data_IF_211709606841
#
_entry.id   IF_211709606841
#
_cell.length_a   1.000
_cell.length_b   1.000
_cell.length_c   1.000
_cell.angle_alpha   90.00
_cell.angle_beta   90.00
_cell.angle_gamma   90.00
#
_symmetry.space_group_name_H-M   'P 1'
#
loop_
_entity.id
_entity.type
_entity.pdbx_description
1 polymer ?
#
# COMPACT_ATOMS: atom_id res chain seq x y z
N UNK A 1 -10.26 -12.45 -16.84
CA UNK A 1 -10.01 -12.62 -15.38
C UNK A 1 -8.99 -11.47 -15.11
N UNK A 2 -9.40 -10.85 -13.66
CA UNK A 2 -8.00 -10.07 -13.46
C UNK A 2 -7.84 -10.89 -12.14
N UNK A 3 -6.79 -10.73 -12.19
CA UNK A 3 -6.32 -11.29 -10.67
C UNK A 3 -5.39 -10.07 -9.93
N UNK A 4 -5.58 -9.51 -8.58
CA UNK A 4 -4.86 -8.79 -7.78
C UNK A 4 -4.24 -9.66 -6.96
N UNK A 5 -2.60 -9.23 -6.58
CA UNK A 5 -2.13 -10.27 -5.66
C UNK A 5 -1.70 -9.26 -4.77
N UNK A 6 -1.88 -9.65 -3.36
CA UNK A 6 -1.36 -9.00 -2.30
C UNK A 6 0.13 -9.41 -1.43
N UNK A 7 1.06 -9.21 -1.40
CA UNK A 7 2.33 -9.89 -0.54
C UNK A 7 1.46 -10.08 1.06
N UNK A 8 1.67 -10.88 1.64
CA UNK A 8 2.37 -12.25 0.89
C UNK A 8 1.69 -13.66 0.38
N UNK A 9 1.36 -13.12 -0.75
CA UNK A 9 0.82 -14.05 -1.86
C UNK A 9 1.43 -14.97 -2.74
N UNK A 10 1.59 -16.46 -2.86
CA UNK A 10 2.30 -17.18 -3.67
C UNK A 10 0.70 -17.74 -4.63
N UNK A 11 1.49 -17.53 -5.43
CA UNK A 11 0.34 -18.36 -6.88
C UNK A 11 1.08 -18.85 -7.76
N UNK A 12 0.83 -20.40 -7.97
CA UNK A 12 0.81 -21.50 -8.96
C UNK A 12 -0.06 -21.47 -9.76
N UNK A 13 0.39 -21.61 -11.14
CA UNK A 13 -0.57 -22.18 -11.86
C UNK A 13 -0.63 -23.82 -12.36
N UNK A 14 -1.77 -24.25 -11.66
CA UNK A 14 -2.05 -25.53 -11.86
C UNK A 14 -1.97 -26.40 -13.33
N UNK A 15 -2.94 -25.49 -14.17
CA UNK A 15 -3.56 -25.33 -15.29
C UNK A 15 -3.97 -24.76 -15.91
N UNK A 16 -3.70 -24.98 -17.31
CA UNK A 16 -3.55 -23.62 -18.41
C UNK A 16 -4.42 -24.37 -19.80
N UNK A 17 -4.96 -23.15 -20.05
CA UNK A 17 -5.80 -24.34 -21.72
C UNK A 17 -4.87 -23.70 -22.46
N UNK A 18 -4.54 -24.03 -23.70
CA UNK A 18 -3.28 -24.15 -24.89
C UNK A 18 -3.37 -22.54 -25.11
N UNK A 19 -4.25 -21.77 -24.90
CA UNK A 19 -4.44 -20.16 -25.59
C UNK A 19 -4.59 -19.55 -23.96
N UNK A 20 -4.34 -19.80 -23.11
CA UNK A 20 -3.86 -19.46 -21.97
C UNK A 20 -3.20 -18.02 -21.92
N UNK A 21 -3.23 -16.97 -22.16
CA UNK A 21 -2.37 -15.51 -22.35
C UNK A 21 -2.76 -14.83 -21.15
N UNK A 22 -1.47 -14.67 -20.15
CA UNK A 22 -1.47 -13.52 -19.12
C UNK A 22 -0.82 -12.63 -19.43
N UNK A 23 -1.32 -11.53 -18.87
CA UNK A 23 -0.56 -10.39 -18.95
C UNK A 23 -0.35 -9.45 -17.42
N UNK A 24 1.15 -8.75 -16.65
CA UNK A 24 0.59 -8.84 -15.72
C UNK A 24 1.60 -7.35 -15.14
N UNK A 25 1.08 -6.95 -14.29
CA UNK A 25 2.18 -5.88 -13.48
C UNK A 25 3.03 -6.58 -12.11
N UNK A 26 4.79 -6.01 -12.02
CA UNK A 26 4.53 -6.30 -10.66
C UNK A 26 5.30 -5.37 -10.53
N UNK A 27 4.87 -4.92 -9.32
CA UNK A 27 5.13 -3.59 -8.39
C UNK A 27 6.40 -4.35 -7.31
N UNK A 28 7.40 -3.44 -6.84
CA UNK A 28 8.07 -3.75 -5.62
C UNK A 28 7.40 -3.59 -4.65
N UNK A 29 7.49 -3.94 -3.70
CA UNK A 29 7.35 -3.86 -2.41
C UNK A 29 7.22 -2.43 -1.70
N UNK A 30 8.57 -1.56 -1.72
CA UNK A 30 8.83 -0.69 -1.64
C UNK A 30 7.71 0.56 -2.53
N UNK A 31 7.15 0.26 -3.54
CA UNK A 31 6.56 0.85 -4.48
C UNK A 31 4.86 0.66 -4.15
N UNK A 32 4.76 -0.52 -3.81
CA UNK A 32 3.31 -0.76 -3.50
C UNK A 32 2.92 -0.16 -2.04
N UNK A 33 3.93 -0.17 -0.80
CA UNK A 33 3.78 0.64 0.32
C UNK A 33 3.68 2.09 -0.13
N UNK A 34 4.15 2.44 -0.85
CA UNK A 34 4.38 4.18 -1.13
C UNK A 34 3.21 4.55 -1.72
N UNK A 35 2.43 3.69 -2.65
CA UNK A 35 1.28 3.58 -3.58
C UNK A 35 -0.03 3.37 -2.53
N UNK A 36 -0.09 2.59 -1.46
CA UNK A 36 -1.19 2.18 -0.56
C UNK A 36 -0.97 3.14 0.45
N UNK A 37 0.46 4.25 0.94
CA UNK A 37 0.34 5.32 1.58
C UNK A 37 -0.55 6.72 1.30
N UNK A 38 0.00 7.02 0.32
CA UNK A 38 -0.24 7.93 -1.04
C UNK A 38 -1.83 8.09 -1.21
N UNK A 39 -2.02 6.86 -1.77
CA UNK A 39 -3.81 6.77 -2.18
C UNK A 39 -4.54 6.21 -1.35
N UNK A 40 -5.42 6.34 -0.20
CA UNK A 40 -6.00 5.80 0.39
C UNK A 40 -7.15 5.34 0.12
N UNK A 41 -7.26 5.46 -1.20
CA UNK A 41 -9.07 4.27 -1.73
C UNK A 41 -8.21 3.19 -2.18
N UNK A 42 -6.77 3.18 -2.56
CA UNK A 42 -6.40 1.44 -3.10
C UNK A 42 -6.31 0.82 -1.78
N UNK A 43 -6.29 1.20 -0.24
CA UNK A 43 -6.51 0.03 0.64
C UNK A 43 -7.57 -0.88 0.49
N UNK A 44 -8.36 -0.76 0.06
CA UNK A 44 -9.88 -1.18 0.15
C UNK A 44 -9.66 -2.29 -1.06
N UNK A 45 -8.75 -2.17 -2.38
CA UNK A 45 -8.35 -3.30 -2.99
C UNK A 45 -7.61 -3.98 -3.04
N UNK A 46 -5.95 -3.72 -1.78
CA UNK A 46 -5.04 -4.26 -1.29
C UNK A 46 -5.98 -5.20 -0.16
N UNK A 47 -6.64 -5.47 0.25
CA UNK A 47 -7.55 -6.03 1.09
C UNK A 47 -8.19 -7.52 0.61
N UNK A 48 -8.64 -7.23 -0.84
CA UNK A 48 -9.70 -7.87 -1.29
C UNK A 48 -8.94 -9.35 -2.06
N UNK A 49 -10.49 -10.52 -2.21
CA UNK A 49 -9.63 -11.26 -2.70
C UNK A 49 -9.63 -11.09 -3.92
N UNK A 50 -8.44 -11.75 -4.66
CA UNK A 50 -7.77 -11.31 -5.66
C UNK A 50 -8.36 -11.78 -7.30
N UNK A 51 -9.87 -12.56 -7.07
CA UNK A 51 -10.13 -12.54 -8.44
C UNK A 51 -11.42 -12.25 -8.75
N UNK A 52 -11.45 -11.64 -10.11
CA UNK A 52 -12.53 -10.88 -10.32
C UNK A 52 -13.05 -11.03 -12.20
N UNK A 53 -14.02 -11.44 -12.44
CA UNK A 53 -14.41 -11.78 -14.04
C UNK A 53 -14.77 -10.64 -14.47
N UNK A 54 -14.03 -9.82 -15.49
CA UNK A 54 -14.44 -8.93 -15.77
C UNK A 54 -14.86 -8.86 -17.38
N UNK A 55 -15.47 -7.97 -17.56
CA UNK A 55 -16.36 -8.04 -19.27
C UNK A 55 -14.81 -7.83 -19.92
N UNK A 56 -15.37 -7.61 -21.73
CA UNK A 56 -14.81 -7.77 -22.31
C UNK A 56 -14.17 -6.02 -22.50
N UNK A 57 -15.41 -5.62 -22.49
CA UNK A 57 -15.32 -3.77 -22.32
C UNK A 57 -13.71 -3.33 -21.44
N UNK A 58 -14.13 -3.72 -20.40
CA UNK A 58 -13.86 -3.74 -18.78
C UNK A 58 -11.58 -4.19 -19.33
N UNK A 59 -11.95 -5.32 -20.06
CA UNK A 59 -10.81 -6.47 -20.43
C UNK A 59 -9.95 -5.71 -21.45
N UNK A 60 -10.90 -4.74 -22.19
CA UNK A 60 -10.00 -4.02 -22.88
C UNK A 60 -9.48 -2.44 -22.44
N UNK A 61 -10.18 -2.10 -21.87
CA UNK A 61 -9.70 -0.86 -20.93
C UNK A 61 -8.53 -1.38 -19.97
N UNK A 62 -8.53 -2.18 -19.47
CA UNK A 62 -7.18 -2.78 -18.47
C UNK A 62 -6.15 -3.09 -19.31
N UNK A 63 -6.08 -3.82 -21.19
CA UNK A 63 -5.15 -3.91 -21.85
C UNK A 63 -4.42 -2.65 -22.14
N UNK A 64 -5.75 -2.15 -22.68
CA UNK A 64 -5.02 -0.52 -23.04
C UNK A 64 -4.13 0.28 -21.74
N UNK A 65 -4.38 0.62 -20.52
CA UNK A 65 -3.28 0.73 -19.49
C UNK A 65 -2.03 0.18 -19.45
N UNK A 66 -2.11 -1.49 -19.52
CA UNK A 66 -1.03 -2.05 -19.65
C UNK A 66 0.06 -1.72 -21.06
N UNK A 67 -0.35 -1.40 -21.96
CA UNK A 67 0.30 -0.88 -23.42
C UNK A 67 0.52 0.77 -22.83
N UNK A 68 0.47 1.37 -22.19
CA UNK A 68 0.37 2.50 -22.06
C UNK A 68 1.90 2.71 -20.86
N UNK A 69 1.46 1.69 -19.90
CA UNK A 69 2.46 1.15 -18.81
C UNK A 69 3.73 0.81 -19.60
N UNK A 70 3.83 -0.36 -20.26
CA UNK A 70 5.04 -0.49 -21.39
C UNK A 70 5.56 0.12 -22.01
N UNK A 71 4.88 1.53 -22.67
CA UNK A 71 5.30 2.28 -23.59
C UNK A 71 6.19 3.32 -23.05
N UNK A 72 5.66 3.71 -21.84
CA UNK A 72 6.22 4.50 -20.49
C UNK A 72 7.34 4.15 -19.59
N UNK A 73 7.68 2.65 -19.38
CA UNK A 73 8.47 2.39 -19.33
C UNK A 73 9.54 2.07 -20.10
N UNK A 74 9.52 1.94 -21.22
CA UNK A 74 10.71 1.87 -22.63
C UNK A 74 11.40 2.41 -22.97
N UNK A 75 11.12 3.97 -22.50
CA UNK A 75 11.47 5.32 -22.53
C UNK A 75 12.48 5.49 -21.95
N UNK A 76 13.96 6.14 -22.29
CA UNK A 76 15.04 6.30 -21.72
C UNK A 76 14.72 7.70 -21.11
N UNK A 77 13.27 7.98 -21.12
CA UNK A 77 13.54 9.63 -20.61
C UNK A 77 13.94 9.71 -19.05
N UNK A 78 14.03 11.09 -18.84
CA UNK A 78 14.66 11.51 -17.65
C UNK A 78 13.46 11.24 -15.93
N UNK A 79 12.90 11.52 -16.40
CA UNK A 79 11.77 10.85 -15.13
C UNK A 79 10.75 10.07 -15.33
N UNK A 80 11.21 8.04 -15.22
CA UNK A 80 9.87 7.58 -15.43
C UNK A 80 9.13 7.40 -14.23
N UNK A 81 9.33 7.97 -13.71
CA UNK A 81 8.65 7.49 -12.00
C UNK A 81 7.62 8.37 -12.30
N UNK A 82 7.72 9.68 -12.51
CA UNK A 82 6.78 10.80 -12.73
C UNK A 82 5.74 10.80 -13.29
N UNK A 83 6.11 9.64 -14.89
CA UNK A 83 4.86 9.44 -16.14
C UNK A 83 4.15 7.59 -15.44
N UNK A 84 4.75 7.18 -14.83
CA UNK A 84 4.88 5.25 -14.36
C UNK A 84 3.32 5.90 -12.99
N UNK A 85 4.13 6.68 -12.26
CA UNK A 85 3.20 6.86 -11.12
C UNK A 85 2.09 6.85 -10.87
N UNK A 86 1.18 7.89 -11.63
CA UNK A 86 0.14 8.52 -11.97
C UNK A 86 -0.86 7.64 -12.83
N UNK A 87 -0.16 7.08 -14.03
CA UNK A 87 -0.72 6.06 -15.06
C UNK A 87 -1.02 4.82 -14.10
N UNK A 88 -0.20 3.89 -13.05
CA UNK A 88 -0.31 2.97 -11.95
C UNK A 88 -1.90 3.60 -11.25
N UNK A 89 -1.36 4.40 -10.57
CA UNK A 89 -2.25 5.22 -9.85
C UNK A 89 -3.58 5.05 -10.57
N UNK A 90 -3.81 5.64 -12.09
CA UNK A 90 -5.23 5.81 -12.52
C UNK A 90 -5.73 4.07 -12.92
N UNK A 91 -4.97 3.41 -13.12
CA UNK A 91 -4.88 1.39 -13.50
C UNK A 91 -5.61 1.39 -12.24
N UNK A 92 -5.47 1.17 -10.91
CA UNK A 92 -6.03 0.81 -9.73
C UNK A 92 -7.52 1.29 -9.52
N UNK A 93 -7.35 3.23 -10.13
CA UNK A 93 -8.25 3.30 -9.68
C UNK A 93 -9.43 2.93 -10.93
N UNK A 94 -9.67 2.29 -12.00
CA UNK A 94 -10.26 1.58 -12.76
C UNK A 94 -10.85 -0.23 -12.34
N UNK A 95 -9.86 -0.35 -11.55
CA UNK A 95 -9.56 -1.69 -10.69
C UNK A 95 -10.81 -1.36 -9.99
N UNK A 96 -10.71 -0.48 -8.98
CA UNK A 96 -11.35 -0.27 -7.83
C UNK A 96 -12.98 0.07 -8.32
N UNK A 97 -13.54 0.79 -9.40
CA UNK A 97 -14.51 1.40 -10.03
C UNK A 97 -15.28 -0.21 -10.60
N UNK A 98 -14.36 -1.45 -10.76
CA UNK A 98 -14.87 -2.18 -11.38
C UNK A 98 -15.17 -3.23 -10.08
N UNK A 99 -14.47 -3.18 -9.05
CA UNK A 99 -14.95 -4.56 -7.80
C UNK A 99 -15.84 -3.33 -7.49
N UNK A 100 -16.25 -1.85 -7.08
CA UNK A 100 -17.37 -1.58 -6.35
C UNK A 100 -18.49 -1.82 -6.94
N UNK A 101 -18.29 -2.07 -8.56
CA UNK A 101 -19.66 -1.68 -9.07
C UNK A 101 -19.84 -3.57 -9.06
N UNK A 102 -19.60 -4.28 -8.64
CA UNK A 102 -19.74 -5.69 -8.46
C UNK A 102 -20.09 -5.62 -7.05
N UNK A 103 -19.92 -5.10 -5.92
CA UNK A 103 -20.41 -5.11 -4.60
C UNK A 103 -21.80 -4.75 -4.23
N UNK A 104 -22.17 -4.21 -5.04
CA UNK A 104 -24.33 -4.13 -5.22
C UNK A 104 -24.33 -5.74 -5.63
N UNK A 105 -23.81 -6.79 -6.35
CA UNK A 105 -24.32 -7.98 -6.65
C UNK A 105 -23.39 -8.89 -5.80
N UNK A 106 -22.47 -8.86 -5.37
CA UNK A 106 -21.64 -10.29 -4.45
C UNK A 106 -22.37 -10.29 -3.08
N UNK A 107 -21.95 -11.16 -2.55
CA UNK A 107 -22.03 -11.75 -0.91
C UNK A 107 -20.88 -10.85 -0.27
N UNK A 108 -21.52 -10.45 0.77
CA UNK A 108 -21.14 -9.37 2.10
C UNK A 108 -19.90 -9.71 2.13
N UNK A 109 -18.89 -8.91 2.13
CA UNK A 109 -17.17 -8.99 2.43
C UNK A 109 -17.11 -9.85 3.60
N UNK A 110 -16.35 -10.53 4.04
CA UNK A 110 -16.09 -11.16 5.45
C UNK A 110 -16.08 -10.41 6.59
N UNK A 111 -16.60 -10.51 7.51
CA UNK A 111 -16.60 -9.54 8.95
C UNK A 111 -14.83 -9.29 8.67
N UNK A 112 -14.18 -10.03 8.89
CA UNK A 112 -12.33 -9.75 9.26
C UNK A 112 -11.87 -9.09 8.06
N UNK A 113 -12.63 -9.15 6.64
CA UNK A 113 -12.30 -7.54 6.05
C UNK A 113 -12.57 -6.70 6.02
N UNK A 114 -13.92 -6.36 6.74
CA UNK A 114 -14.40 -5.15 6.92
C UNK A 114 -13.33 -4.44 7.83
N UNK A 115 -13.40 -4.95 9.15
CA UNK A 115 -12.20 -5.13 10.39
C UNK A 115 -11.18 -4.25 10.01
N UNK A 116 -10.44 -5.09 8.84
CA UNK A 116 -9.40 -4.61 8.20
C UNK A 116 -9.77 -3.30 7.50
N UNK A 117 -10.33 -2.87 6.47
CA UNK A 117 -10.43 -2.25 6.01
C UNK A 117 -10.79 -0.58 7.03
N UNK A 118 -11.55 -0.81 7.66
CA UNK A 118 -11.83 0.11 8.72
C UNK A 118 -10.99 0.22 9.77
N UNK A 119 -9.54 -0.67 9.72
CA UNK A 119 -8.76 -0.49 10.39
C UNK A 119 -6.99 0.79 9.78
N UNK A 120 -7.62 0.21 8.27
CA UNK A 120 -6.32 0.81 7.65
C UNK A 120 -6.85 2.03 7.01
N UNK A 121 -8.15 2.39 7.07
CA UNK A 121 -8.71 4.12 6.62
C UNK A 121 -8.28 4.91 8.30
N UNK A 122 -8.87 4.28 9.60
CA UNK A 122 -8.24 4.65 10.84
C UNK A 122 -6.96 4.92 10.91
N UNK A 123 -6.17 3.94 10.33
CA UNK A 123 -4.84 3.77 10.31
C UNK A 123 -4.09 5.32 9.55
N UNK A 124 -4.47 5.13 7.95
CA UNK A 124 -4.31 6.30 7.25
C UNK A 124 -4.43 7.85 7.51
N UNK A 125 -5.66 7.73 8.65
CA UNK A 125 -5.93 9.45 9.49
C UNK A 125 -4.67 9.76 10.62
N UNK A 126 -4.57 8.46 11.10
CA UNK A 126 -4.56 9.06 12.69
C UNK A 126 -2.92 8.58 13.06
N UNK A 127 -2.22 7.69 12.33
CA UNK A 127 -0.68 7.42 12.53
C UNK A 127 0.27 8.25 12.78
N UNK A 128 0.12 9.48 12.00
CA UNK A 128 1.40 10.25 13.13
C UNK A 128 1.20 10.82 14.72
N UNK A 129 -0.10 10.66 14.76
CA UNK A 129 -0.22 10.95 16.39
C UNK A 129 -0.47 9.73 17.26
N UNK A 130 -1.27 9.11 16.44
CA UNK A 130 -1.15 7.04 17.36
C UNK A 130 -0.60 6.28 17.12
N UNK A 131 0.78 5.67 17.73
CA UNK A 131 1.13 4.58 17.48
C UNK A 131 0.81 3.08 17.99
N UNK A 132 -0.03 3.15 19.24
CA UNK A 132 -0.54 2.30 20.09
C UNK A 132 -1.71 1.60 19.14
N UNK A 133 -1.85 0.00 19.32
CA UNK A 133 -2.81 -0.80 18.48
C UNK A 133 -4.06 -0.41 19.53
N UNK A 134 -4.24 -0.01 20.95
CA UNK A 134 -4.96 0.14 21.70
C UNK A 134 -6.14 0.93 21.13
N UNK A 135 -5.22 1.88 20.65
CA UNK A 135 -5.84 3.40 20.11
C UNK A 135 -6.99 2.97 18.67
N UNK A 136 -6.54 2.23 17.96
CA UNK A 136 -7.31 2.05 16.92
C UNK A 136 -8.02 0.55 17.00
N UNK A 137 -7.66 -0.50 18.07
CA UNK A 137 -8.74 -1.36 18.72
C UNK A 137 -10.26 -0.46 19.41
N UNK A 138 -9.57 0.38 20.58
CA UNK A 138 -11.01 1.17 21.23
C UNK A 138 -11.85 1.81 19.64
N UNK A 139 -11.26 2.60 18.82
CA UNK A 139 -12.30 3.25 17.77
C UNK A 139 -12.77 2.01 16.87
N UNK A 140 -12.43 0.82 17.24
CA UNK A 140 -13.30 -0.03 16.38
C UNK A 140 -14.18 -1.10 17.47
N UNK A 141 -14.18 -0.74 18.39
CA UNK A 141 -14.52 -1.50 19.90
C UNK A 141 -14.19 -3.14 19.53
N UNK A 142 -12.69 -2.69 19.72
CA UNK A 142 -12.59 -4.20 19.40
C UNK A 142 -11.20 -4.03 20.73
N UNK A 143 -11.05 -5.36 21.33
CA UNK A 143 -9.63 -5.36 22.06
C UNK A 143 -8.42 -5.26 21.38
N UNK A 144 -7.52 -4.96 21.68
CA UNK A 144 -5.43 -4.81 20.59
C UNK A 144 -5.34 -6.38 20.10
N UNK A 145 -5.47 -6.99 21.38
CA UNK A 145 -5.54 -9.12 20.67
C UNK A 145 -6.36 -9.25 19.53
N UNK A 146 -7.58 -9.00 19.69
CA UNK A 146 -8.61 -9.72 18.74
C UNK A 146 -8.50 -8.63 17.38
N UNK A 147 -8.10 -7.69 17.65
CA UNK A 147 -7.75 -6.77 16.35
C UNK A 147 -6.71 -7.47 15.87
N UNK A 148 -5.47 -7.41 16.40
CA UNK A 148 -3.90 -7.40 16.11
C UNK A 148 -4.22 -9.24 14.98
N UNK A 149 -5.27 -10.56 15.98
CA UNK A 149 -5.23 -11.60 14.89
C UNK A 149 -6.36 -11.02 14.10
N UNK A 150 -6.84 -10.52 13.47
CA UNK A 150 -8.13 -10.06 12.95
C UNK A 150 -7.32 -9.85 11.41
N UNK A 151 -6.03 -8.48 12.13
CA UNK A 151 -5.40 -8.18 10.83
C UNK A 151 -4.32 -9.39 10.42
N UNK A 152 -3.72 -9.85 10.91
CA UNK A 152 -2.66 -10.60 10.79
C UNK A 152 -3.24 -11.83 9.92
N UNK A 153 -4.70 -12.21 10.32
CA UNK A 153 -5.30 -13.21 9.49
C UNK A 153 -5.76 -13.04 8.00
N UNK A 154 -6.55 -11.35 7.82
CA UNK A 154 -6.60 -10.86 6.89
C UNK A 154 -5.38 -10.54 5.96
N UNK A 155 -4.55 -10.00 6.27
CA UNK A 155 -3.71 -9.67 5.69
C UNK A 155 -2.13 -9.84 6.18
N UNK A 156 -1.87 -10.88 6.59
CA UNK A 156 -0.46 -11.45 6.59
C UNK A 156 0.13 -11.02 7.49
N UNK A 157 -0.08 -9.57 8.36
CA UNK A 157 0.57 -8.49 9.16
C UNK A 157 -0.23 -8.27 10.56
N UNK A 158 0.40 -7.97 11.41
CA UNK A 158 0.07 -7.86 12.84
C UNK A 158 -0.32 -5.77 12.81
N UNK A 159 -1.14 -5.52 13.35
CA UNK A 159 -1.54 -4.20 13.27
C UNK A 159 -0.53 -3.52 13.59
N UNK A 160 0.41 -3.75 14.39
CA UNK A 160 2.03 -2.92 15.12
C UNK A 160 2.64 -2.77 13.51
N UNK A 161 2.78 -3.88 12.92
CA UNK A 161 3.51 -4.06 11.89
C UNK A 161 2.89 -2.93 11.09
N UNK A 162 1.67 -2.64 10.98
CA UNK A 162 1.07 -1.50 9.45
C UNK A 162 1.15 -0.15 10.16
N UNK A 163 1.27 -0.10 11.53
CA UNK A 163 1.67 1.15 12.38
C UNK A 163 2.98 1.56 11.72
N UNK A 164 3.69 0.63 12.47
CA UNK A 164 5.12 1.39 12.01
C UNK A 164 5.73 1.68 10.95
N UNK A 165 4.87 0.64 9.88
CA UNK A 165 5.12 0.65 8.07
C UNK A 165 4.55 1.84 7.89
N UNK A 166 3.77 2.95 8.01
CA UNK A 166 2.83 4.13 8.07
C UNK A 166 4.10 5.13 7.85
N UNK A 167 4.32 5.02 9.57
CA UNK A 167 4.82 5.69 10.23
C UNK A 167 5.95 6.29 9.72
N UNK A 168 7.10 4.99 9.35
CA UNK A 168 8.36 4.77 8.34
C UNK A 168 8.16 5.27 7.27
N UNK A 169 7.35 4.53 6.21
CA UNK A 169 7.24 5.55 4.97
C UNK A 169 6.83 6.94 4.93
N UNK A 170 5.88 8.06 6.06
CA UNK A 170 6.05 9.66 6.03
C UNK A 170 7.01 9.59 6.76
N UNK A 171 8.34 9.23 7.64
CA UNK A 171 9.33 9.84 7.94
C UNK A 171 10.42 9.82 6.73
N UNK A 172 9.96 8.81 5.60
CA UNK A 172 10.68 8.49 4.12
C UNK A 172 10.76 9.74 3.45
N UNK A 173 9.69 10.11 3.43
CA UNK A 173 8.86 10.97 2.37
C UNK A 173 8.94 12.63 2.72
N UNK A 174 9.35 12.34 4.01
CA UNK A 174 9.82 13.76 5.08
C UNK A 174 11.15 13.95 4.45
N UNK A 175 12.33 12.91 4.65
CA UNK A 175 13.34 13.05 4.98
C UNK A 175 14.22 12.81 3.53
N UNK A 176 13.13 13.26 2.28
CA UNK A 176 13.47 13.04 0.93
C UNK A 176 13.08 14.49 0.86
N UNK A 177 11.66 14.78 0.58
CA UNK A 177 10.98 16.05 0.02
C UNK A 177 10.80 17.19 0.82
N UNK A 178 10.98 17.14 2.20
CA UNK A 178 11.05 18.74 2.55
C UNK A 178 12.67 19.23 3.37
N UNK A 179 12.98 20.65 3.58
CA UNK A 179 14.39 21.16 4.33
C UNK A 179 14.02 20.43 5.58
N UNK A 180 12.89 19.98 6.12
CA UNK A 180 13.38 20.30 7.70
C UNK A 180 14.18 19.10 7.77
N UNK A 181 14.30 19.64 9.32
CA UNK A 181 15.78 18.83 10.13
C UNK A 181 15.33 17.59 10.89
N UNK A 182 15.66 16.86 10.87
CA UNK A 182 15.47 15.20 11.85
C UNK A 182 14.60 15.64 12.93
N UNK A 183 14.95 16.64 13.74
CA UNK A 183 14.06 17.11 14.77
C UNK A 183 13.10 17.45 14.72
N UNK A 184 12.81 18.03 13.53
CA UNK A 184 11.34 18.83 13.25
C UNK A 184 10.68 17.49 12.67
N UNK A 185 11.01 16.86 11.70
CA UNK A 185 10.80 15.69 11.58
C UNK A 185 9.87 14.52 12.71
N UNK A 186 11.03 14.29 13.71
CA UNK A 186 10.45 13.93 14.62
C UNK A 186 8.94 14.41 15.30
N UNK A 187 9.56 15.57 15.56
CA UNK A 187 8.07 16.17 16.49
C UNK A 187 6.98 16.30 15.11
N UNK A 188 6.85 16.71 13.90
CA UNK A 188 5.70 16.15 13.00
C UNK A 188 5.28 14.87 13.05
N UNK A 189 5.91 14.11 13.32
CA UNK A 189 5.64 12.62 13.75
C UNK A 189 4.92 12.36 14.87
N UNK A 190 5.09 13.44 15.85
CA UNK A 190 4.67 13.34 17.45
C UNK A 190 5.44 12.62 18.14
N UNK A 191 6.80 12.12 18.11
CA UNK A 191 7.91 12.02 18.94
C UNK A 191 8.46 13.39 19.90
N UNK A 192 8.55 12.53 21.03
CA UNK A 192 8.87 13.53 22.29
C UNK A 192 10.21 14.14 21.48
N UNK A 193 11.17 13.34 21.11
CA UNK A 193 12.34 13.44 20.97
C UNK A 193 13.01 12.79 19.93
N UNK A 194 13.86 13.27 18.91
CA UNK A 194 14.82 13.16 17.81
C UNK A 194 15.29 11.32 17.98
N UNK A 195 15.64 11.92 19.72
CA UNK A 195 16.64 9.77 19.37
C UNK A 195 15.55 8.93 19.84
N UNK A 196 14.78 8.63 20.07
CA UNK A 196 13.57 8.11 20.19
C UNK A 196 12.84 7.84 18.55
N UNK A 197 13.03 8.84 17.86
CA UNK A 197 12.08 8.75 16.46
C UNK A 197 13.67 7.79 15.68
N UNK A 198 14.91 8.40 16.07
CA UNK A 198 15.76 7.72 15.27
C UNK A 198 16.08 6.32 15.61
N UNK A 199 15.69 5.85 16.48
CA UNK A 199 15.44 4.48 16.84
C UNK A 199 14.83 3.79 16.64
N UNK A 200 13.40 4.35 16.48
CA UNK A 200 12.61 3.74 15.73
C UNK A 200 12.38 3.98 14.19
N UNK A 201 12.83 4.34 13.69
CA UNK A 201 13.22 4.61 12.32
C UNK A 201 14.24 3.75 11.85
N UNK A 202 15.14 3.98 12.59
CA UNK A 202 16.77 2.64 12.44
C UNK A 202 15.62 1.26 12.37
N UNK A 203 15.40 0.92 13.43
CA UNK A 203 14.88 -0.64 13.61
C UNK A 203 14.06 -0.94 12.43
N UNK A 204 13.35 -0.35 12.03
CA UNK A 204 12.32 -0.15 10.87
C UNK A 204 12.97 -0.25 9.32
N UNK A 205 14.15 0.74 9.36
CA UNK A 205 14.29 1.09 7.93
C UNK A 205 15.63 0.41 7.71
N UNK A 206 16.51 -0.16 9.14
CA UNK A 206 17.69 -0.83 8.75
C UNK A 206 18.55 -0.07 7.98
N UNK A 207 18.43 1.45 8.29
CA UNK A 207 19.19 2.95 8.51
C UNK A 207 19.20 3.73 9.20
N UNK A 208 19.88 4.45 9.24
CA UNK A 208 19.37 5.73 10.44
C UNK A 208 18.80 7.11 9.59
N UNK A 209 17.91 8.11 10.04
CA UNK A 209 17.26 8.93 9.22
C UNK A 209 18.54 9.62 8.56
N UNK A 210 19.16 10.09 9.09
CA UNK A 210 20.55 10.73 8.01
C UNK A 210 20.95 10.32 6.91
N UNK A 211 21.68 8.78 7.39
CA UNK A 211 21.82 8.34 6.46
C UNK A 211 20.92 7.72 4.86
N UNK A 212 19.65 7.36 5.76
CA UNK A 212 18.52 7.58 4.64
C UNK A 212 18.06 8.84 3.84
N UNK A 213 18.37 10.06 4.00
CA UNK A 213 18.30 11.27 3.59
C UNK A 213 19.95 11.56 2.85
N UNK A 214 21.03 11.10 2.99
CA UNK A 214 22.18 11.27 2.14
C UNK A 214 22.06 10.54 0.50
N UNK A 215 21.28 9.13 1.09
CA UNK A 215 21.12 8.50 0.01
C UNK A 215 20.10 9.20 -0.96
N UNK A 216 19.40 9.07 -0.28
CA UNK A 216 17.69 9.63 -1.38
C UNK A 216 18.51 11.13 -2.01
N UNK A 217 19.44 12.04 -1.64
CA UNK A 217 19.70 13.12 -2.04
C UNK A 217 20.71 12.53 -3.01
N UNK A 218 21.72 11.69 -3.37
CA UNK A 218 22.57 11.65 -4.28
C UNK A 218 22.14 10.49 -5.04
N UNK A 219 20.50 10.40 -5.19
CA UNK A 219 19.80 9.12 -6.34
C UNK A 219 19.01 10.72 -6.80
N UNK A 220 19.30 11.80 -6.67
CA UNK A 220 18.31 12.74 -7.64
C UNK A 220 19.56 13.51 -8.71
#
# INVERSE_FOLDING_TARGET
>A
HLLCFTVPCACRIVKRSPDFLCVGLLLSKSFWRQLLFTERTLSSIAARDAFIVVTEEERNRLARFHELLCLCADTTEHDPIGTLYPLIVGLFFQIRNICQNREATAAPASHSKKILYDFLDSLHTNYRQHRRVSFYADALSLTPRHLTTVIRQASGRSASQWIEEYTVLEAQILLRNSPMSIKEIAYELGFNDQSLFSKYFSRVAGISPERYRKISMSNT
#
